data_IF_320683900381
#
_entry.id   IF_320683900381
#
_cell.length_a   1.000
_cell.length_b   1.000
_cell.length_c   1.000
_cell.angle_alpha   90.00
_cell.angle_beta   90.00
_cell.angle_gamma   90.00
#
_symmetry.space_group_name_H-M   'P 1'
#
loop_
_entity.id
_entity.type
_entity.pdbx_description
1 polymer ?
#
# COMPACT_ATOMS: atom_id res chain seq x y z
N UNK A 1 2.87 6.91 8.69
CA UNK A 1 2.18 6.57 8.23
C UNK A 1 1.37 6.97 7.05
N UNK A 2 0.75 8.49 7.41
CA UNK A 2 0.18 9.29 6.84
C UNK A 2 1.15 10.30 5.45
N UNK A 3 2.28 10.20 5.28
CA UNK A 3 2.85 10.44 4.45
C UNK A 3 3.37 9.37 3.39
N UNK A 4 3.30 7.87 3.66
CA UNK A 4 3.53 6.87 3.20
C UNK A 4 1.94 6.87 2.29
N UNK A 5 0.91 6.92 2.80
CA UNK A 5 -0.63 6.84 2.17
C UNK A 5 -0.78 7.84 1.46
N UNK A 6 -0.55 8.90 1.20
CA UNK A 6 -0.23 10.45 0.41
C UNK A 6 0.29 10.06 -0.56
N UNK A 7 1.55 9.32 -0.62
CA UNK A 7 2.63 8.87 -1.51
C UNK A 7 1.70 8.17 -2.52
N UNK A 8 1.48 6.81 -1.68
CA UNK A 8 0.37 5.76 -2.58
C UNK A 8 -0.45 6.29 -2.98
N UNK A 9 -1.11 7.30 -2.47
CA UNK A 9 -2.55 7.61 -3.47
C UNK A 9 -1.62 8.66 -4.87
N UNK A 10 -0.92 9.50 -4.53
CA UNK A 10 -0.44 9.95 -5.79
C UNK A 10 0.40 9.04 -6.82
N UNK A 11 1.20 7.81 -6.69
CA UNK A 11 2.00 7.25 -7.64
C UNK A 11 0.28 6.09 -7.75
N UNK A 12 -0.53 5.78 -6.81
CA UNK A 12 -1.80 5.06 -7.53
C UNK A 12 -2.45 5.99 -9.17
N UNK A 13 -2.85 7.32 -8.04
CA UNK A 13 -3.84 8.02 -9.37
C UNK A 13 -2.80 8.71 -10.64
N UNK A 14 -1.09 8.46 -10.25
CA UNK A 14 -0.37 8.52 -11.69
C UNK A 14 -0.31 7.46 -12.57
N UNK A 15 -0.02 6.18 -11.78
CA UNK A 15 -0.39 5.33 -12.64
C UNK A 15 -1.49 4.71 -12.76
N UNK A 16 -2.48 4.87 -12.63
CA UNK A 16 -4.28 4.99 -12.94
C UNK A 16 -4.48 5.47 -14.25
N UNK A 17 -4.01 7.20 -13.99
CA UNK A 17 -4.07 7.63 -15.22
C UNK A 17 -3.29 7.15 -16.42
N UNK A 18 -1.65 6.85 -16.11
CA UNK A 18 -1.19 6.05 -17.36
C UNK A 18 -2.21 5.45 -17.41
N UNK A 19 -2.76 3.99 -16.84
CA UNK A 19 -3.26 3.03 -17.79
C UNK A 19 -4.32 3.12 -18.63
N UNK A 20 -4.61 4.49 -18.15
CA UNK A 20 -6.24 4.97 -18.84
C UNK A 20 -5.47 5.36 -20.35
N UNK A 21 -4.32 5.83 -20.43
CA UNK A 21 -4.25 6.14 -22.04
C UNK A 21 -3.51 5.39 -22.68
N UNK A 22 -2.31 4.52 -22.07
CA UNK A 22 -1.54 3.51 -22.45
C UNK A 22 -2.23 1.66 -22.74
N UNK A 23 -3.12 1.75 -21.99
CA UNK A 23 -4.08 -0.02 -21.85
C UNK A 23 -5.06 0.47 -21.76
N UNK A 24 -6.16 -1.06 -21.82
CA UNK A 24 -7.22 -1.03 -22.09
C UNK A 24 -8.08 -0.56 -20.67
N UNK A 25 -9.28 0.06 -20.75
CA UNK A 25 -9.96 0.06 -19.78
C UNK A 25 -10.25 -0.69 -18.20
N UNK A 26 -10.20 -1.91 -18.98
CA UNK A 26 -10.67 -3.07 -18.11
C UNK A 26 -8.87 -3.46 -17.18
N UNK A 27 -7.63 -2.90 -17.57
CA UNK A 27 -6.94 -2.94 -17.31
C UNK A 27 -6.34 -1.45 -16.29
N UNK A 28 -6.63 -0.78 -16.10
CA UNK A 28 -6.78 0.74 -15.60
C UNK A 28 -7.45 0.25 -14.25
N UNK A 29 -8.76 -0.02 -14.57
CA UNK A 29 -9.46 -0.77 -13.22
C UNK A 29 -9.32 -1.73 -12.37
N UNK A 30 -7.87 -2.22 -12.93
CA UNK A 30 -7.96 -3.62 -12.27
C UNK A 30 -6.66 -3.44 -11.41
N UNK A 31 -5.66 -2.16 -12.20
CA UNK A 31 -4.85 -1.58 -10.89
C UNK A 31 -5.38 -0.75 -10.35
N UNK A 32 -6.54 -0.06 -10.66
CA UNK A 32 -6.89 0.44 -9.34
C UNK A 32 -7.68 0.35 -8.65
N UNK A 33 -7.83 -0.75 -8.48
CA UNK A 33 -8.57 -1.67 -7.62
C UNK A 33 -7.22 -2.62 -6.54
N UNK A 34 -6.19 -3.21 -7.77
CA UNK A 34 -4.96 -3.36 -6.64
C UNK A 34 -4.41 -2.38 -5.66
N UNK A 35 -4.43 -1.07 -6.07
CA UNK A 35 -3.63 -0.34 -5.83
C UNK A 35 -4.85 0.64 -4.02
N UNK A 36 -5.83 0.18 -4.19
CA UNK A 36 -7.35 0.71 -3.52
C UNK A 36 -7.34 -0.52 -2.35
N UNK A 37 -6.98 -2.10 -2.78
CA UNK A 37 -6.44 -2.72 -1.92
C UNK A 37 -5.75 -2.73 -1.18
N UNK A 38 -5.01 -2.15 -1.28
CA UNK A 38 -3.15 -2.50 -0.82
C UNK A 38 -3.44 -1.24 0.49
N UNK A 39 -3.87 0.06 -0.15
CA UNK A 39 -4.02 1.39 0.72
C UNK A 39 -4.78 1.08 1.84
N UNK A 40 -6.19 0.69 1.39
CA UNK A 40 -7.12 0.24 2.72
C UNK A 40 -6.91 -0.67 3.89
N UNK A 41 -5.50 -1.94 2.75
CA UNK A 41 -4.68 -2.70 4.13
C UNK A 41 -3.99 -2.11 4.88
N UNK A 42 -2.88 -1.26 4.52
CA UNK A 42 -2.04 -0.24 5.08
C UNK A 42 -2.57 0.91 6.29
N UNK A 43 -3.72 1.12 5.61
CA UNK A 43 -4.72 2.24 6.28
C UNK A 43 -5.37 1.53 7.86
N UNK A 44 -5.92 0.17 7.57
CA UNK A 44 -6.58 -0.98 8.73
C UNK A 44 -5.20 -1.05 9.40
N UNK A 45 -3.84 -1.65 8.95
CA UNK A 45 -2.96 -1.85 10.13
C UNK A 45 -2.67 -0.98 10.36
N UNK A 46 -2.52 0.60 10.29
CA UNK A 46 -2.46 1.66 11.14
C UNK A 46 -3.14 1.86 12.60
N UNK A 47 -4.14 1.39 12.02
CA UNK A 47 -5.26 1.68 12.81
C UNK A 47 -5.03 0.67 14.21
N UNK A 48 -4.85 -0.92 13.16
CA UNK A 48 -4.81 -1.91 14.38
C UNK A 48 -3.88 -1.54 15.06
N UNK A 49 -2.56 -1.25 14.57
CA UNK A 49 -1.91 -1.05 15.20
C UNK A 49 -1.50 -0.36 16.80
N UNK A 50 -2.40 0.57 16.57
CA UNK A 50 -3.04 1.73 17.42
C UNK A 50 -3.48 1.26 18.72
N UNK A 51 -4.47 0.45 17.92
CA UNK A 51 -5.57 0.10 19.34
C UNK A 51 -4.78 -1.36 20.19
N UNK A 52 -4.08 -2.66 18.98
CA UNK A 52 -3.01 -3.30 19.40
C UNK A 52 -2.07 -2.71 21.14
N UNK A 53 -0.88 -1.58 20.28
CA UNK A 53 -0.35 -1.28 21.47
C UNK A 53 -1.36 -0.21 22.63
N UNK A 54 -2.53 0.44 22.49
CA UNK A 54 -3.19 1.06 23.04
C UNK A 54 -3.57 0.00 24.44
N UNK A 55 -4.12 -1.19 24.22
CA UNK A 55 -4.77 -2.28 24.92
C UNK A 55 -3.93 -3.27 25.48
N UNK A 56 -2.42 -3.76 25.04
CA UNK A 56 -1.75 -4.48 25.26
C UNK A 56 -2.11 -6.33 25.43
N UNK A 57 -3.14 -6.04 24.33
CA UNK A 57 -3.77 -7.65 24.50
C UNK A 57 -3.44 -8.13 22.81
N UNK A 58 -2.31 -9.00 23.28
CA UNK A 58 -1.53 -10.29 22.60
C UNK A 58 -2.51 -10.84 21.78
N UNK A 59 -3.72 -11.41 22.36
CA UNK A 59 -4.32 -12.10 21.59
C UNK A 59 -5.06 -11.31 20.76
N UNK A 60 -5.54 -9.93 20.62
CA UNK A 60 -6.06 -8.89 19.66
C UNK A 60 -5.51 -8.72 18.46
N UNK A 61 -4.35 -8.71 18.84
CA UNK A 61 -3.15 -7.92 17.73
C UNK A 61 -3.12 -9.68 17.06
N UNK A 62 -2.88 -10.90 17.56
CA UNK A 62 -3.04 -12.24 16.76
C UNK A 62 -3.74 -12.69 16.19
N UNK A 63 -4.99 -12.17 15.99
CA UNK A 63 -6.59 -12.36 15.83
C UNK A 63 -6.55 -11.65 14.52
N UNK A 64 -6.32 -10.50 14.70
CA UNK A 64 -6.59 -9.41 13.89
C UNK A 64 -5.23 -9.36 12.99
N UNK A 65 -4.13 -9.91 12.71
CA UNK A 65 -3.46 -10.13 12.12
C UNK A 65 -3.76 -11.09 10.97
N UNK A 66 -4.05 -12.85 12.24
CA UNK A 66 -4.81 -13.75 11.28
C UNK A 66 -5.89 -13.69 10.26
N UNK A 67 -7.02 -13.08 10.85
CA UNK A 67 -8.17 -12.37 10.29
C UNK A 67 -8.38 -11.69 8.57
N UNK A 68 -7.14 -10.77 8.83
CA UNK A 68 -7.14 -9.73 8.09
C UNK A 68 -6.52 -10.55 6.58
N UNK A 69 -5.51 -11.40 6.57
CA UNK A 69 -4.89 -11.88 5.59
C UNK A 69 -6.02 -13.02 4.67
N UNK A 70 -6.45 -13.48 6.05
CA UNK A 70 -7.74 -14.54 5.52
C UNK A 70 -8.45 -13.99 4.50
N UNK A 71 -9.05 -12.88 4.81
CA UNK A 71 -10.18 -11.73 4.24
C UNK A 71 -9.60 -11.42 3.29
N UNK A 72 -8.23 -10.77 3.06
CA UNK A 72 -7.72 -10.49 1.76
C UNK A 72 -7.37 -11.33 0.95
N UNK A 73 -7.12 -12.50 1.24
CA UNK A 73 -7.06 -13.54 0.32
C UNK A 73 -8.60 -13.77 -0.30
N UNK A 74 -9.70 -14.17 -0.06
CA UNK A 74 -10.79 -14.85 -0.39
C UNK A 74 -11.42 -13.47 -1.45
N UNK A 75 -10.74 -12.13 -0.83
CA UNK A 75 -10.73 -10.81 -1.73
C UNK A 75 -10.39 -10.89 -3.74
N UNK A 76 -8.97 -11.16 -2.97
CA UNK A 76 -8.27 -10.96 -4.39
C UNK A 76 -8.71 -12.64 -5.21
N UNK A 77 -8.58 -13.38 -4.58
CA UNK A 77 -9.39 -14.97 -5.06
C UNK A 77 -10.51 -14.44 -5.83
N UNK A 78 -11.78 -13.79 -5.28
CA UNK A 78 -12.70 -13.74 -5.84
C UNK A 78 -12.57 -12.33 -6.98
N UNK A 79 -11.81 -11.74 -6.49
CA UNK A 79 -11.68 -10.59 -7.76
C UNK A 79 -10.47 -10.80 -9.20
N UNK A 80 -9.68 -12.07 -8.97
CA UNK A 80 -9.32 -12.62 -10.39
C UNK A 80 -10.19 -13.51 -11.02
N UNK A 81 -11.04 -14.20 -10.28
CA UNK A 81 -11.88 -14.87 -10.75
C UNK A 81 -13.53 -14.36 -12.35
N UNK A 82 -12.64 -12.90 -12.06
CA UNK A 82 -14.29 -12.21 -12.89
C UNK A 82 -13.09 -11.70 -14.38
N UNK A 83 -13.88 -12.11 -15.49
CA UNK A 83 -13.38 -12.11 -16.64
C UNK A 83 -13.08 -11.09 -17.36
N UNK A 84 -13.63 -9.53 -16.58
CA UNK A 84 -12.60 -8.24 -17.33
C UNK A 84 -11.42 -7.96 -16.14
N UNK A 85 -10.96 -8.76 -15.28
CA UNK A 85 -10.29 -8.61 -14.29
C UNK A 85 -9.00 -8.98 -14.67
N UNK A 86 -7.95 -8.35 -14.84
CA UNK A 86 -6.33 -8.61 -15.37
C UNK A 86 -5.19 -8.54 -14.11
N UNK A 87 -5.24 -10.20 -13.67
CA UNK A 87 -4.16 -10.05 -12.62
C UNK A 87 -2.86 -9.75 -12.59
N UNK A 88 -2.34 -9.24 -13.87
CA UNK A 88 -1.09 -8.73 -13.78
C UNK A 88 -1.46 -7.58 -13.96
N UNK A 89 -2.29 -6.64 -14.11
CA UNK A 89 -2.53 -4.92 -14.00
C UNK A 89 -2.64 -4.99 -12.20
N UNK A 90 -3.80 -5.64 -11.79
CA UNK A 90 -3.78 -5.79 -10.24
C UNK A 90 -2.89 -5.79 -9.58
N UNK A 91 -1.62 -6.92 -10.13
CA UNK A 91 -0.37 -7.08 -9.47
C UNK A 91 0.80 -5.71 -9.44
N UNK A 92 0.81 -5.16 -10.56
CA UNK A 92 1.33 -3.78 -10.48
C UNK A 92 0.61 -2.48 -9.77
N UNK A 93 -0.93 -3.00 -9.84
CA UNK A 93 -1.64 -1.67 -8.87
C UNK A 93 -0.59 -2.22 -7.47
N UNK A 94 -0.76 -3.28 -6.67
CA UNK A 94 -0.55 -3.71 -5.56
C UNK A 94 1.14 -3.06 -5.40
N UNK A 95 1.97 -3.37 -6.38
CA UNK A 95 3.48 -3.41 -6.46
C UNK A 95 3.62 -1.59 -6.67
N UNK A 96 2.83 -1.02 -6.63
CA UNK A 96 2.59 0.39 -6.53
C UNK A 96 2.86 1.17 -5.38
N UNK A 97 3.14 0.07 -4.22
CA UNK A 97 3.08 0.30 -2.83
C UNK A 97 4.86 0.41 -2.73
N UNK A 98 5.28 -0.65 -3.20
CA UNK A 98 6.83 -0.66 -3.30
C UNK A 98 7.59 0.57 -3.88
N UNK A 99 6.80 1.13 -4.90
CA UNK A 99 7.13 2.79 -5.20
C UNK A 99 7.68 4.00 -4.32
N UNK A 100 6.06 3.25 -3.25
CA UNK A 100 5.69 5.14 -2.80
C UNK A 100 6.33 4.39 -1.57
N UNK A 101 6.67 2.96 -0.95
CA UNK A 101 7.72 2.67 -0.06
C UNK A 101 9.13 2.95 -0.14
N UNK A 102 9.57 3.16 -1.59
CA UNK A 102 10.86 3.40 -2.02
C UNK A 102 11.12 5.14 -1.64
N UNK A 103 10.62 5.86 -2.85
CA UNK A 103 10.14 7.13 -2.21
C UNK A 103 10.07 7.91 -1.19
N UNK A 104 9.54 7.42 -0.15
CA UNK A 104 9.18 7.83 0.90
C UNK A 104 10.60 7.46 1.83
N UNK A 105 11.09 6.30 1.88
CA UNK A 105 12.45 6.04 2.57
C UNK A 105 13.64 6.99 1.98
N UNK A 106 13.95 7.47 0.61
CA UNK A 106 14.41 8.61 0.10
C UNK A 106 14.27 9.86 0.74
N UNK A 107 12.84 10.03 0.75
CA UNK A 107 12.46 11.54 1.12
C UNK A 107 12.99 12.12 2.72
N UNK A 108 12.62 10.83 3.43
CA UNK A 108 12.76 10.58 4.76
C UNK A 108 14.35 11.14 5.23
N UNK A 109 15.47 9.85 4.93
CA UNK A 109 17.02 9.93 4.62
C UNK A 109 17.79 11.59 4.12
N UNK A 110 16.79 12.18 2.92
CA UNK A 110 17.06 13.51 2.65
C UNK A 110 16.84 14.18 3.42
N UNK A 111 15.73 14.11 4.40
CA UNK A 111 14.80 14.85 5.18
C UNK A 111 16.10 15.21 6.81
N UNK A 112 16.57 14.23 7.21
CA UNK A 112 17.88 13.48 7.69
C UNK A 112 18.78 13.96 7.66
N UNK A 113 19.54 14.00 6.59
CA UNK A 113 20.61 14.58 6.08
C UNK A 113 20.46 16.42 5.78
N UNK A 114 19.63 16.79 6.00
CA UNK A 114 19.18 18.45 5.93
C UNK A 114 18.91 19.22 7.14
N UNK A 115 18.28 18.34 8.26
CA UNK A 115 17.97 18.37 9.59
C UNK A 115 19.82 18.12 10.22
N UNK A 116 20.52 16.81 9.83
CA UNK A 116 22.22 17.29 10.02
C UNK A 116 23.03 17.59 9.90
N UNK A 117 22.63 18.77 8.90
CA UNK A 117 23.73 19.62 8.21
C UNK A 117 24.51 18.48 7.46
N UNK A 118 24.53 17.78 6.62
CA UNK A 118 25.16 16.43 6.29
C UNK A 118 26.58 15.89 6.92
N UNK A 119 26.02 15.67 8.69
CA UNK A 119 26.86 14.75 9.03
C UNK A 119 26.22 13.56 9.34
N UNK A 120 26.84 12.30 8.58
CA UNK A 120 25.97 11.08 8.93
C UNK A 120 25.89 11.01 10.37
N UNK A 121 24.64 10.08 10.39
CA UNK A 121 24.90 9.31 12.46
C UNK A 121 25.50 8.93 12.58
N UNK A 122 25.90 8.45 13.56
CA UNK A 122 26.78 7.97 14.66
C UNK A 122 26.44 6.48 14.24
N UNK A 123 26.95 5.21 13.87
CA UNK A 123 26.56 4.32 13.91
C UNK A 123 26.39 3.57 14.70
#
# INVERSE_FOLDING_TARGET
MKRVLISQLLVAAVGYLAALFFAAPNQANSYLWGSLTILISFSMMGLGFGLVFRKKLVALGISLIVFKYAILGIIIYTLVKLDWFSSIAFALGVASFIVSAIYYAISEALREELENGGRTPPV
#
